data_IF_876316519743
#
_entry.id   IF_876316519743
#
_cell.length_a   1.000
_cell.length_b   1.000
_cell.length_c   1.000
_cell.angle_alpha   90.00
_cell.angle_beta   90.00
_cell.angle_gamma   90.00
#
_symmetry.space_group_name_H-M   'P 1'
#
loop_
_entity.id
_entity.type
_entity.pdbx_description
1 polymer ?
#
# COMPACT_ATOMS: atom_id res chain seq x y z
N UNK A 1 7.41 -55.16 9.26
CA UNK A 1 6.10 -54.23 9.02
C UNK A 1 6.62 -53.06 9.89
N UNK A 2 6.65 -53.34 11.00
CA UNK A 2 6.90 -52.19 12.40
C UNK A 2 8.06 -51.06 12.26
N UNK A 3 9.13 -51.66 11.27
CA UNK A 3 10.30 -50.79 11.03
C UNK A 3 9.98 -49.15 10.00
N UNK A 4 9.05 -50.30 8.63
CA UNK A 4 8.54 -49.06 8.14
C UNK A 4 7.65 -47.99 8.46
N UNK A 5 6.79 -48.57 9.52
CA UNK A 5 5.46 -47.70 9.95
C UNK A 5 6.85 -46.60 10.60
N UNK A 6 7.56 -46.41 11.19
CA UNK A 6 8.64 -45.81 11.97
C UNK A 6 9.42 -45.09 10.97
N UNK A 7 10.13 -45.34 10.00
CA UNK A 7 10.56 -44.90 8.97
C UNK A 7 9.62 -43.59 8.59
N UNK A 8 8.43 -44.03 8.12
CA UNK A 8 7.65 -43.30 7.70
C UNK A 8 7.15 -41.88 8.45
N UNK A 9 7.23 -41.91 9.95
CA UNK A 9 6.68 -41.03 10.63
C UNK A 9 8.08 -40.50 10.98
N UNK A 10 8.72 -40.55 10.73
CA UNK A 10 10.30 -39.77 11.41
C UNK A 10 10.49 -38.82 9.91
N UNK A 11 10.31 -39.44 8.87
CA UNK A 11 10.61 -38.73 7.36
C UNK A 11 9.13 -37.55 7.33
N UNK A 12 7.91 -37.52 8.09
CA UNK A 12 6.55 -36.97 7.74
C UNK A 12 7.25 -35.86 8.97
N UNK A 13 7.77 -36.24 10.42
CA UNK A 13 8.17 -35.08 10.91
C UNK A 13 9.26 -33.64 10.64
N UNK A 14 10.09 -34.09 9.79
CA UNK A 14 11.12 -33.47 8.82
C UNK A 14 10.79 -32.31 8.38
N UNK A 15 9.82 -33.12 7.45
CA UNK A 15 9.08 -31.47 6.49
C UNK A 15 8.24 -30.60 6.72
N UNK A 16 7.69 -30.80 8.09
CA UNK A 16 7.05 -29.96 8.35
C UNK A 16 7.50 -28.68 9.30
N UNK A 17 9.00 -28.73 8.90
CA UNK A 17 9.81 -27.39 9.56
C UNK A 17 10.39 -26.41 8.99
N UNK A 18 9.71 -26.55 7.47
CA UNK A 18 9.97 -25.43 6.18
C UNK A 18 9.08 -24.45 6.09
N UNK A 19 7.70 -24.06 6.93
CA UNK A 19 7.06 -23.49 6.47
C UNK A 19 6.85 -22.12 7.42
N UNK A 20 7.66 -21.98 8.61
CA UNK A 20 7.94 -20.45 9.10
C UNK A 20 8.57 -19.98 9.11
N UNK A 21 9.08 -19.12 7.79
CA UNK A 21 9.35 -17.57 7.72
C UNK A 21 8.35 -17.00 7.85
N UNK A 22 9.10 -15.49 8.48
CA UNK A 22 8.27 -14.05 8.71
C UNK A 22 8.25 -13.77 7.29
N UNK A 23 6.46 -13.66 6.46
CA UNK A 23 7.08 -12.87 5.19
C UNK A 23 7.65 -11.48 5.26
N UNK A 24 8.29 -11.09 4.67
CA UNK A 24 8.88 -9.62 4.72
C UNK A 24 7.79 -8.57 4.87
N UNK A 25 7.33 -8.63 5.94
CA UNK A 25 6.67 -6.73 6.16
C UNK A 25 7.28 -5.80 5.56
N UNK A 26 6.86 -5.27 4.59
CA UNK A 26 7.95 -4.16 4.08
C UNK A 26 7.07 -2.80 4.91
N UNK A 27 7.49 -2.21 6.28
CA UNK A 27 7.45 -1.40 6.78
C UNK A 27 6.97 -0.15 5.68
N UNK A 28 5.97 0.52 6.02
CA UNK A 28 6.00 1.66 5.10
C UNK A 28 6.76 2.73 6.12
N UNK A 29 8.09 2.93 4.62
CA UNK A 29 9.09 4.18 5.28
C UNK A 29 8.56 5.52 5.53
N UNK A 30 9.00 5.72 6.78
CA UNK A 30 8.13 7.52 6.99
C UNK A 30 8.97 8.02 6.00
N UNK A 31 8.45 9.10 5.29
CA UNK A 31 8.79 10.21 4.61
C UNK A 31 8.72 11.53 5.24
N UNK A 32 9.48 12.50 4.82
CA UNK A 32 9.16 13.99 5.81
C UNK A 32 9.18 14.84 4.08
N UNK A 33 9.07 15.77 4.71
CA UNK A 33 8.48 16.65 3.42
C UNK A 33 8.11 18.22 4.13
N UNK A 34 7.85 19.08 3.38
CA UNK A 34 6.66 20.06 3.87
C UNK A 34 5.81 20.21 3.77
N UNK A 35 4.75 20.92 4.48
CA UNK A 35 3.94 21.40 4.32
C UNK A 35 3.16 22.41 4.71
N UNK A 36 2.16 23.08 4.02
CA UNK A 36 1.40 24.28 4.16
C UNK A 36 -0.51 24.36 4.39
N UNK A 37 -0.62 25.11 4.70
CA UNK A 37 -2.18 25.15 4.88
C UNK A 37 -2.63 25.91 3.82
N UNK A 38 -4.33 25.38 3.17
CA UNK A 38 -5.05 26.42 2.08
C UNK A 38 -6.09 25.62 2.47
N UNK A 39 -7.24 26.97 2.00
CA UNK A 39 -8.51 26.75 2.08
C UNK A 39 -8.71 25.84 0.65
N UNK A 40 -9.66 24.90 1.43
CA UNK A 40 -10.25 23.74 0.24
C UNK A 40 -11.22 23.97 -0.68
N UNK A 41 -11.32 23.60 -1.74
CA UNK A 41 -12.39 23.92 -2.68
C UNK A 41 -12.42 22.71 -3.82
N UNK A 42 -12.14 22.96 -4.76
CA UNK A 42 -12.41 22.25 -6.46
C UNK A 42 -10.66 21.93 -6.75
N UNK A 43 -10.83 20.53 -6.14
CA UNK A 43 -9.03 20.34 -6.42
C UNK A 43 -8.71 19.28 -7.51
N UNK A 44 -7.76 18.73 -8.28
CA UNK A 44 -6.86 18.14 -9.28
C UNK A 44 -7.85 17.05 -9.36
N UNK A 45 -8.37 16.16 -8.51
CA UNK A 45 -9.00 15.15 -8.74
C UNK A 45 -10.46 15.52 -9.34
N UNK A 46 -11.02 16.68 -9.41
CA UNK A 46 -12.53 17.15 -9.81
C UNK A 46 -13.36 16.61 -9.06
N UNK A 47 -12.66 17.00 -7.15
CA UNK A 47 -13.47 16.51 -6.07
C UNK A 47 -13.19 18.32 -5.99
N UNK A 48 -14.72 18.64 -5.05
CA UNK A 48 -15.27 19.90 -3.99
C UNK A 48 -15.21 19.50 -3.15
N UNK A 49 -14.09 19.85 -2.20
CA UNK A 49 -14.15 19.76 -0.71
C UNK A 49 -14.24 20.92 0.06
N UNK A 50 -14.87 20.63 1.38
CA UNK A 50 -15.08 21.54 2.34
C UNK A 50 -13.95 22.13 3.35
N UNK A 51 -13.95 23.00 3.93
CA UNK A 51 -13.28 23.18 5.56
C UNK A 51 -13.07 21.76 6.59
N UNK A 52 -14.80 20.88 6.51
CA UNK A 52 -14.49 19.89 7.26
C UNK A 52 -13.89 18.63 6.66
N UNK A 53 -13.78 18.47 5.49
CA UNK A 53 -12.96 17.31 4.71
C UNK A 53 -11.42 17.00 4.96
N UNK A 54 -10.92 15.83 5.44
CA UNK A 54 -9.99 15.30 5.92
C UNK A 54 -9.03 15.50 4.40
N UNK A 55 -8.53 16.15 4.03
CA UNK A 55 -7.59 16.22 2.42
C UNK A 55 -6.70 17.17 3.30
N UNK A 56 -5.40 16.69 1.67
CA UNK A 56 -4.18 16.96 1.47
C UNK A 56 -3.78 17.18 0.09
N UNK A 57 -2.84 18.24 0.22
CA UNK A 57 -2.76 18.40 -1.62
C UNK A 57 -1.05 18.38 -1.66
N UNK A 58 -0.50 17.13 -2.11
CA UNK A 58 0.60 16.82 -3.10
C UNK A 58 1.21 17.48 -3.97
N UNK A 59 2.82 17.34 -3.94
CA UNK A 59 3.31 18.11 -4.90
C UNK A 59 3.04 17.52 -6.27
N UNK A 60 3.17 18.74 -7.27
CA UNK A 60 2.67 18.47 -8.85
C UNK A 60 3.92 16.88 -8.87
N UNK A 61 5.05 16.69 -8.60
CA UNK A 61 5.93 15.50 -9.05
C UNK A 61 5.58 14.31 -8.38
N UNK A 62 5.39 14.01 -7.25
CA UNK A 62 4.46 13.15 -6.71
C UNK A 62 3.06 13.07 -7.16
N UNK A 63 2.24 13.53 -7.16
CA UNK A 63 1.01 13.65 -8.06
C UNK A 63 1.13 13.05 -9.59
N UNK A 64 1.73 13.31 -10.31
CA UNK A 64 2.41 12.82 -11.73
C UNK A 64 3.20 11.27 -11.71
N UNK A 65 3.85 11.16 -10.91
CA UNK A 65 4.85 10.28 -10.64
C UNK A 65 4.32 8.58 -9.79
N UNK A 66 2.78 9.30 -9.10
CA UNK A 66 2.82 8.31 -8.07
C UNK A 66 2.27 6.56 -8.79
N UNK A 67 2.60 5.45 -8.50
CA UNK A 67 2.51 4.47 -8.42
C UNK A 67 0.93 4.85 -9.20
N UNK A 68 0.15 4.21 -10.26
CA UNK A 68 -1.40 4.43 -10.84
C UNK A 68 -1.01 6.11 -11.51
N UNK A 69 -0.07 6.93 -11.83
CA UNK A 69 -0.29 8.06 -12.49
C UNK A 69 -0.67 7.65 -13.78
N UNK A 70 -1.96 7.51 -14.56
CA UNK A 70 -2.18 7.56 -15.84
C UNK A 70 -1.11 8.79 -17.01
N UNK A 71 -1.71 8.45 -18.22
CA UNK A 71 -1.30 9.63 -19.27
C UNK A 71 -1.41 10.49 -19.24
N UNK A 72 -2.76 11.18 -18.30
CA UNK A 72 -3.67 11.95 -18.03
C UNK A 72 -2.89 12.65 -16.96
N UNK A 73 -2.38 13.92 -16.43
CA UNK A 73 -2.00 14.29 -15.27
C UNK A 73 -3.29 14.81 -14.10
N UNK A 74 -4.50 14.75 -14.98
CA UNK A 74 -5.55 15.25 -13.88
C UNK A 74 -6.07 13.84 -13.78
N UNK A 75 -5.92 12.48 -14.47
CA UNK A 75 -6.51 11.45 -13.82
C UNK A 75 -5.21 10.35 -13.55
N UNK A 76 -4.78 11.07 -12.59
CA UNK A 76 -3.59 10.02 -11.57
C UNK A 76 -4.51 9.10 -10.60
N UNK A 77 -4.59 7.67 -11.12
CA UNK A 77 -5.23 6.61 -10.46
C UNK A 77 -5.64 6.92 -8.98
N UNK A 78 -6.73 5.67 -8.90
CA UNK A 78 -7.57 5.43 -7.65
C UNK A 78 -6.23 6.11 -6.39
N UNK A 79 -5.17 6.04 -6.19
CA UNK A 79 -4.46 6.26 -4.72
C UNK A 79 -4.42 7.63 -4.15
N UNK A 80 -4.21 8.48 -5.35
CA UNK A 80 -4.05 9.90 -4.40
C UNK A 80 -5.40 10.53 -4.63
N UNK A 81 -6.28 10.04 -5.60
CA UNK A 81 -7.61 10.74 -5.92
C UNK A 81 -9.19 9.70 -4.71
N UNK A 82 -8.44 8.54 -4.28
CA UNK A 82 -9.42 8.13 -3.15
C UNK A 82 -10.42 8.54 -2.22
N UNK A 83 -10.40 9.63 -2.61
CA UNK A 83 -11.28 10.45 -1.11
C UNK A 83 -12.78 10.35 -1.48
N UNK A 84 -13.42 9.81 -2.63
CA UNK A 84 -14.53 9.25 -3.13
C UNK A 84 -14.55 7.64 -2.75
N UNK A 85 -14.66 7.14 -1.74
CA UNK A 85 -15.58 6.05 -1.36
C UNK A 85 -16.63 5.42 -2.97
#
# INVERSE_FOLDING_TARGET
MVALTRLVLVVSALIASVIAAPAPVSRAASKSGQGTFFAPGLGACGIHNSGSDMIVAVSQELFDHFPGAGVNPNKSDELVCSLKD
#
